data_IF_886388247799
#
_entry.id   IF_886388247799
#
_cell.length_a   1.000
_cell.length_b   1.000
_cell.length_c   1.000
_cell.angle_alpha   90.00
_cell.angle_beta   90.00
_cell.angle_gamma   90.00
#
_symmetry.space_group_name_H-M   'P 1'
#
loop_
_entity.id
_entity.type
_entity.pdbx_description
1 polymer ?
#
# COMPACT_ATOMS: atom_id res chain seq x y z
N UNK A 1 -1.40 -21.48 76.97
CA UNK A 1 -0.25 -19.81 76.21
C UNK A 1 0.48 -19.74 75.15
N UNK A 2 0.30 -19.28 74.48
CA UNK A 2 1.19 -18.74 72.78
C UNK A 2 1.70 -19.70 71.81
N UNK A 3 1.09 -19.59 70.92
CA UNK A 3 1.76 -19.78 69.39
C UNK A 3 3.06 -19.38 69.46
N UNK A 4 3.27 -20.71 68.19
CA UNK A 4 4.07 -20.24 67.00
C UNK A 4 4.49 -21.61 66.20
N UNK A 5 5.07 -21.46 64.91
CA UNK A 5 4.34 -21.05 63.30
C UNK A 5 5.02 -22.37 62.83
N UNK A 6 3.51 -23.41 61.80
CA UNK A 6 4.13 -24.06 60.91
C UNK A 6 3.75 -23.12 59.54
N UNK A 7 4.83 -23.03 58.63
CA UNK A 7 4.49 -22.45 57.16
C UNK A 7 3.56 -23.17 56.53
N UNK A 8 2.80 -23.04 56.29
CA UNK A 8 2.15 -23.76 54.77
C UNK A 8 2.56 -23.44 53.81
N UNK A 9 3.04 -23.80 53.31
CA UNK A 9 3.11 -23.67 51.71
C UNK A 9 1.81 -23.83 51.22
N UNK A 10 1.15 -22.78 50.79
CA UNK A 10 0.58 -22.63 49.43
C UNK A 10 0.49 -22.75 48.30
N UNK A 11 0.50 -23.80 47.85
CA UNK A 11 0.60 -23.67 45.94
C UNK A 11 -0.90 -23.43 45.59
N UNK A 12 -0.37 -21.82 45.33
CA UNK A 12 -1.24 -21.29 44.76
C UNK A 12 -1.03 -21.30 43.12
N UNK A 13 -1.47 -22.56 42.40
CA UNK A 13 -1.67 -22.12 40.92
C UNK A 13 -1.77 -21.04 40.71
N UNK A 14 -1.01 -20.36 39.83
CA UNK A 14 -0.57 -18.95 39.56
C UNK A 14 -1.95 -19.16 38.01
N UNK A 15 -2.54 -18.90 37.36
CA UNK A 15 -3.26 -18.57 36.33
C UNK A 15 -2.63 -18.39 35.43
N UNK A 16 -2.08 -19.59 34.11
CA UNK A 16 -1.57 -19.70 33.20
C UNK A 16 -2.14 -18.47 32.17
N UNK A 17 -1.84 -17.25 32.55
CA UNK A 17 -2.26 -16.78 31.17
C UNK A 17 -1.61 -17.05 29.70
N UNK A 18 -2.85 -17.50 28.85
CA UNK A 18 -2.52 -18.46 27.47
C UNK A 18 -1.11 -17.06 26.87
N UNK A 19 -0.24 -17.36 25.93
CA UNK A 19 0.22 -16.69 25.18
C UNK A 19 -1.20 -16.02 24.18
N UNK A 20 -0.68 -14.32 24.19
CA UNK A 20 -1.67 -14.31 22.76
C UNK A 20 -1.40 -14.53 21.64
N UNK A 21 -0.41 -15.38 21.06
CA UNK A 21 0.18 -15.56 19.99
C UNK A 21 0.06 -17.03 19.34
N UNK A 22 -1.46 -17.78 19.25
CA UNK A 22 -1.42 -18.96 18.30
C UNK A 22 -2.27 -18.48 16.97
N UNK A 23 -1.81 -19.27 16.23
CA UNK A 23 -2.06 -18.96 14.54
C UNK A 23 -3.85 -19.97 14.84
N UNK A 24 -4.61 -18.59 13.86
CA UNK A 24 -6.23 -19.11 14.46
C UNK A 24 -6.73 -19.15 12.65
N UNK A 25 -5.90 -19.71 11.72
CA UNK A 25 -6.61 -20.30 10.47
C UNK A 25 -7.98 -21.38 10.87
N UNK A 26 -8.90 -20.62 10.78
CA UNK A 26 -10.11 -21.69 10.50
C UNK A 26 -11.06 -21.40 11.62
N UNK A 27 -11.41 -20.13 12.46
CA UNK A 27 -11.92 -19.26 13.09
C UNK A 27 -13.30 -18.94 12.69
N UNK A 28 -14.34 -20.04 13.35
CA UNK A 28 -15.86 -19.52 13.10
C UNK A 28 -16.20 -18.01 13.45
N UNK A 29 -17.52 -17.99 12.68
CA UNK A 29 -18.17 -16.98 12.88
C UNK A 29 -18.39 -16.27 14.55
N UNK A 30 -18.94 -17.42 15.68
CA UNK A 30 -18.77 -17.49 16.62
C UNK A 30 -17.43 -16.97 17.63
N UNK A 31 -16.35 -17.32 17.12
CA UNK A 31 -15.08 -17.33 17.37
C UNK A 31 -14.75 -15.61 17.67
N UNK A 32 -14.98 -15.42 16.46
CA UNK A 32 -14.86 -14.01 16.09
C UNK A 32 -15.87 -12.90 16.94
N UNK A 33 -16.93 -13.14 17.13
CA UNK A 33 -17.71 -12.81 17.82
C UNK A 33 -17.38 -12.31 19.53
N UNK A 34 -17.11 -14.23 19.74
CA UNK A 34 -16.13 -13.85 21.30
C UNK A 34 -15.17 -12.81 21.16
N UNK A 35 -14.03 -12.94 20.29
CA UNK A 35 -13.10 -11.90 19.97
C UNK A 35 -14.08 -10.31 20.22
N UNK A 36 -14.79 -9.90 19.65
CA UNK A 36 -14.96 -8.81 19.28
C UNK A 36 -15.67 -8.35 20.57
N UNK A 37 -16.48 -9.35 21.26
CA UNK A 37 -17.60 -9.38 22.72
C UNK A 37 -16.42 -8.60 23.93
N UNK A 38 -15.17 -9.46 23.66
CA UNK A 38 -13.94 -9.38 24.98
C UNK A 38 -13.00 -8.10 24.34
N UNK A 39 -12.97 -7.87 23.52
CA UNK A 39 -11.75 -6.75 22.73
C UNK A 39 -12.25 -5.45 22.41
N UNK A 40 -13.67 -5.30 22.03
CA UNK A 40 -14.44 -4.47 21.39
C UNK A 40 -13.90 -4.41 19.81
N UNK A 41 -13.95 -3.13 19.28
CA UNK A 41 -13.44 -3.11 17.52
C UNK A 41 -12.72 -1.86 17.40
N UNK A 42 -11.67 -1.43 17.18
CA UNK A 42 -11.26 -0.70 17.32
C UNK A 42 -11.93 0.69 16.43
N UNK A 43 -11.97 1.79 17.11
CA UNK A 43 -11.58 3.13 17.16
C UNK A 43 -11.26 3.28 15.13
N UNK A 44 -12.22 3.24 14.47
CA UNK A 44 -11.70 3.84 12.90
C UNK A 44 -12.29 5.48 13.21
N UNK A 45 -11.14 5.82 13.25
CA UNK A 45 -10.83 7.69 13.20
C UNK A 45 -11.40 8.23 11.75
N UNK A 46 -12.00 9.90 11.37
CA UNK A 46 -12.09 10.27 10.11
C UNK A 46 -10.71 10.53 9.77
N UNK A 47 -10.80 10.12 7.98
CA UNK A 47 -9.62 10.28 7.61
C UNK A 47 -8.89 11.92 7.81
N UNK A 48 -8.02 12.19 7.93
CA UNK A 48 -7.33 13.63 8.36
C UNK A 48 -7.82 14.75 7.23
N UNK A 49 -7.96 15.90 7.75
CA UNK A 49 -7.95 16.74 6.86
C UNK A 49 -6.54 17.23 5.98
N UNK A 50 -6.69 18.13 4.95
CA UNK A 50 -5.79 18.57 4.51
C UNK A 50 -4.95 19.29 5.11
N UNK A 51 -3.37 19.07 4.63
CA UNK A 51 -2.35 19.97 5.57
C UNK A 51 -3.02 21.83 5.41
N UNK A 52 -2.46 22.18 7.10
CA UNK A 52 -3.21 23.92 6.84
C UNK A 52 -2.88 24.70 6.23
N UNK A 53 -3.43 25.38 5.54
CA UNK A 53 -2.66 26.33 4.88
C UNK A 53 -1.16 26.96 5.41
N UNK A 54 -0.82 27.08 4.42
CA UNK A 54 1.23 27.72 4.72
C UNK A 54 1.62 26.63 5.43
N UNK A 55 1.35 25.17 5.82
CA UNK A 55 2.13 24.07 6.11
C UNK A 55 2.09 23.19 5.03
N UNK A 56 1.51 23.28 3.78
CA UNK A 56 1.82 22.79 2.57
C UNK A 56 2.42 22.87 1.63
N UNK A 57 3.88 23.78 2.15
CA UNK A 57 4.62 23.90 1.26
C UNK A 57 6.09 23.04 1.00
N UNK A 58 7.05 23.72 0.67
CA UNK A 58 8.62 23.45 0.82
C UNK A 58 9.01 23.06 2.41
N UNK A 59 9.38 22.27 2.09
CA UNK A 59 10.30 21.58 3.82
C UNK A 59 10.77 20.89 4.37
N UNK A 60 11.89 20.84 4.55
CA UNK A 60 12.88 19.82 5.02
C UNK A 60 12.40 18.81 5.94
N UNK A 61 12.50 17.38 5.28
CA UNK A 61 11.53 16.01 5.54
C UNK A 61 12.67 15.24 6.55
N UNK A 62 13.90 15.27 5.84
CA UNK A 62 15.00 14.40 6.53
C UNK A 62 15.26 15.25 7.51
N UNK A 63 14.95 15.25 8.60
CA UNK A 63 15.13 16.55 10.06
C UNK A 63 15.34 15.66 11.10
N UNK A 64 15.80 16.35 11.81
CA UNK A 64 16.42 16.05 13.70
C UNK A 64 14.96 14.90 14.35
N UNK A 65 13.71 15.61 13.84
CA UNK A 65 12.37 15.04 14.19
C UNK A 65 11.98 13.57 13.96
N UNK A 66 12.84 13.12 12.52
CA UNK A 66 12.24 12.43 11.45
C UNK A 66 13.90 11.69 11.17
N UNK A 67 14.40 11.77 11.85
CA UNK A 67 15.97 10.91 11.68
C UNK A 67 15.93 9.19 10.91
N UNK A 68 16.73 9.12 10.27
CA UNK A 68 16.57 7.42 9.54
C UNK A 68 17.03 6.54 10.85
N UNK A 69 16.30 5.38 10.54
CA UNK A 69 17.18 4.48 11.23
C UNK A 69 16.40 3.20 10.26
N UNK A 70 17.95 2.42 10.10
CA UNK A 70 17.44 1.23 9.16
C UNK A 70 16.62 0.25 9.75
N UNK A 71 15.82 -0.24 8.98
CA UNK A 71 14.93 -1.32 9.41
C UNK A 71 14.81 -2.28 10.53
N UNK A 72 16.38 -2.65 10.84
CA UNK A 72 16.35 -3.80 11.31
C UNK A 72 15.65 -5.35 11.47
N UNK A 73 14.80 -5.95 12.60
CA UNK A 73 13.71 -6.42 12.54
C UNK A 73 12.27 -6.51 12.40
N UNK A 74 12.27 -4.98 12.00
CA UNK A 74 10.99 -4.67 11.11
C UNK A 74 10.62 -4.89 10.32
N UNK A 75 9.30 -4.83 9.88
CA UNK A 75 8.31 -5.14 8.49
C UNK A 75 8.56 -3.64 7.77
N UNK A 76 9.15 -4.35 6.23
CA UNK A 76 8.74 -3.42 5.27
C UNK A 76 8.09 -4.07 4.06
N UNK A 77 7.57 -3.79 3.03
CA UNK A 77 6.92 -4.57 1.80
C UNK A 77 7.69 -3.59 0.34
N UNK A 78 6.91 -3.49 -0.56
CA UNK A 78 7.02 -3.22 -2.17
C UNK A 78 7.03 -1.84 -2.21
N UNK A 79 6.14 -1.78 -1.17
CA UNK A 79 6.41 -0.02 -1.86
C UNK A 79 7.74 1.44 -0.88
N UNK A 80 8.22 1.05 -1.72
CA UNK A 80 9.62 2.55 -1.58
C UNK A 80 9.59 3.71 -0.59
N UNK A 81 8.28 4.19 -1.14
CA UNK A 81 7.28 5.61 -0.41
C UNK A 81 7.54 4.97 1.03
N UNK A 82 6.32 4.32 1.34
CA UNK A 82 6.14 3.89 2.50
C UNK A 82 7.11 3.09 3.91
N UNK A 83 8.52 2.42 2.66
CA UNK A 83 9.33 1.85 3.84
C UNK A 83 10.29 2.96 3.95
N UNK A 84 10.82 3.88 3.61
CA UNK A 84 11.03 5.22 4.00
C UNK A 84 10.88 6.02 4.54
N UNK A 85 9.17 6.47 4.88
CA UNK A 85 8.42 6.94 5.81
C UNK A 85 8.68 6.16 7.27
N UNK A 86 8.78 4.49 7.35
CA UNK A 86 8.61 3.95 8.59
C UNK A 86 9.95 4.34 8.98
N UNK A 87 11.32 4.00 7.77
CA UNK A 87 12.59 4.42 8.81
C UNK A 87 12.85 6.03 8.91
N UNK A 88 12.03 6.56 8.38
CA UNK A 88 11.82 7.89 9.15
C UNK A 88 11.34 8.28 10.59
N UNK A 89 10.65 7.70 11.00
CA UNK A 89 9.18 7.88 11.61
C UNK A 89 8.45 8.39 11.45
N UNK A 90 8.13 8.79 10.25
CA UNK A 90 6.50 9.33 9.62
C UNK A 90 5.48 8.15 9.74
N UNK A 91 5.87 7.07 9.82
CA UNK A 91 5.02 5.61 10.26
C UNK A 91 5.63 4.79 11.41
N UNK A 92 4.89 3.83 12.22
CA UNK A 92 5.53 3.50 13.01
C UNK A 92 5.78 2.31 12.72
N UNK A 93 7.89 2.66 13.10
CA UNK A 93 8.91 2.07 12.58
C UNK A 93 8.86 0.57 12.29
N UNK A 94 7.79 -0.56 12.92
CA UNK A 94 7.64 -1.59 13.40
C UNK A 94 7.50 -2.27 11.89
N UNK A 95 6.10 -0.95 11.15
CA UNK A 95 5.68 -0.92 9.50
C UNK A 95 3.96 -1.66 9.86
N UNK A 96 3.60 -1.25 10.85
CA UNK A 96 2.02 -1.57 11.43
C UNK A 96 1.74 -0.28 11.39
N UNK A 97 0.54 -0.06 10.50
CA UNK A 97 -0.31 1.45 10.54
C UNK A 97 -1.31 1.54 10.26
N UNK A 98 -2.41 2.22 11.30
CA UNK A 98 -3.85 2.31 10.39
C UNK A 98 -3.67 3.73 9.22
N UNK A 99 -4.99 3.36 8.66
CA UNK A 99 -4.83 3.90 7.48
C UNK A 99 -4.86 6.07 7.20
N UNK A 100 -5.16 5.92 8.72
CA UNK A 100 -5.38 7.42 9.05
C UNK A 100 -3.64 7.63 9.26
N UNK A 101 -3.30 7.17 9.72
CA UNK A 101 -1.63 7.27 10.12
C UNK A 101 -0.88 7.44 8.86
N UNK A 102 -0.95 6.33 7.99
CA UNK A 102 -0.81 6.31 6.63
C UNK A 102 -0.92 8.04 5.63
N UNK A 103 -2.12 8.36 5.40
CA UNK A 103 -2.56 9.58 5.09
C UNK A 103 -2.01 10.50 5.23
N UNK A 104 -1.69 10.79 6.82
CA UNK A 104 -0.86 11.48 7.67
C UNK A 104 0.51 11.76 7.56
N UNK A 105 1.20 10.46 7.35
CA UNK A 105 2.78 10.69 6.57
C UNK A 105 3.30 10.62 5.59
N UNK A 106 2.13 10.39 4.61
CA UNK A 106 2.23 10.54 3.03
C UNK A 106 2.39 12.17 2.69
N UNK A 107 0.95 12.94 3.14
CA UNK A 107 1.50 14.15 3.50
C UNK A 107 2.16 14.66 4.10
N UNK A 108 2.21 14.40 5.11
CA UNK A 108 4.16 15.26 5.95
C UNK A 108 5.29 15.07 5.31
N UNK A 109 5.15 13.81 5.11
CA UNK A 109 6.66 13.32 4.38
C UNK A 109 7.13 13.58 3.20
N UNK A 110 6.15 13.53 2.11
CA UNK A 110 6.52 13.87 0.65
C UNK A 110 4.86 15.08 -0.08
N UNK A 111 4.49 15.06 0.49
CA UNK A 111 3.24 16.17 -0.14
C UNK A 111 2.70 15.51 -0.57
N UNK A 112 2.13 14.30 -0.51
CA UNK A 112 0.85 13.69 -1.33
C UNK A 112 -0.33 14.76 -1.04
N UNK A 113 -1.34 15.44 -2.71
CA UNK A 113 -2.23 15.43 -1.85
C UNK A 113 -3.70 14.47 -0.95
N UNK A 114 -4.41 15.68 -0.15
CA UNK A 114 -5.07 15.05 0.42
C UNK A 114 -6.34 13.42 -0.09
N UNK A 115 -6.66 14.06 -1.04
CA UNK A 115 -7.87 13.32 -1.58
C UNK A 115 -7.01 11.78 -2.47
N UNK A 116 -5.94 11.88 -2.94
CA UNK A 116 -4.64 11.29 -3.36
C UNK A 116 -4.12 10.33 -2.38
N UNK A 117 -3.97 10.70 -1.20
CA UNK A 117 -3.47 9.67 -0.10
C UNK A 117 -4.52 8.63 0.20
N UNK A 118 -5.82 9.64 0.48
CA UNK A 118 -6.92 8.82 1.07
C UNK A 118 -7.36 8.13 0.01
N UNK A 119 -7.24 7.99 -1.49
CA UNK A 119 -7.45 6.87 -2.00
C UNK A 119 -6.25 5.55 -2.13
N UNK A 120 -5.35 5.94 -2.32
CA UNK A 120 -4.28 5.00 -2.19
C UNK A 120 -4.39 4.35 -0.77
N UNK A 121 -4.32 5.67 0.80
CA UNK A 121 -4.38 4.22 1.69
C UNK A 121 -5.63 3.78 2.04
N UNK A 122 -6.59 3.86 1.83
CA UNK A 122 -8.13 3.16 2.35
C UNK A 122 -8.34 2.67 0.80
N UNK A 123 -7.91 2.47 -0.43
CA UNK A 123 -7.93 1.21 -0.83
C UNK A 123 -7.29 0.17 -0.55
N UNK A 124 -5.53 0.12 -0.18
CA UNK A 124 -4.86 -0.30 0.51
C UNK A 124 -5.33 -1.02 1.56
N UNK A 125 -6.03 -0.17 2.38
CA UNK A 125 -6.84 -0.92 3.68
C UNK A 125 -7.39 -1.98 3.66
N UNK A 126 -8.26 -1.40 2.88
CA UNK A 126 -9.68 -2.37 2.41
C UNK A 126 -9.67 -3.88 1.70
N UNK A 127 -7.81 -3.85 1.32
CA UNK A 127 -8.00 -5.32 0.24
C UNK A 127 -6.64 -5.62 1.57
N UNK A 128 -6.00 -4.78 2.11
CA UNK A 128 -5.16 -5.77 3.17
C UNK A 128 -4.77 -5.41 4.80
N UNK A 129 -5.46 -4.64 5.13
CA UNK A 129 -5.91 -4.20 6.74
C UNK A 129 -6.85 -5.15 6.85
N UNK A 130 -6.67 -5.40 8.18
CA UNK A 130 -7.89 -5.59 9.64
C UNK A 130 -8.71 -4.42 9.15
N UNK A 131 -10.01 -4.93 9.17
CA UNK A 131 -11.12 -3.63 9.01
C UNK A 131 -11.87 -4.12 10.88
N UNK A 132 -11.30 -4.95 11.50
CA UNK A 132 -11.75 -4.62 12.93
C UNK A 132 -10.94 -4.42 14.00
N UNK A 133 -9.46 -4.25 13.23
CA UNK A 133 -8.69 -3.69 14.78
C UNK A 133 -7.94 -2.47 13.89
N UNK A 134 -8.78 -2.15 12.74
CA UNK A 134 -8.16 -0.55 11.83
C UNK A 134 -6.74 -0.58 11.41
N UNK A 135 -6.04 -2.07 11.79
CA UNK A 135 -4.79 -2.26 11.45
C UNK A 135 -3.51 -2.65 9.92
N UNK A 136 -2.91 -1.92 9.37
CA UNK A 136 -2.01 -2.69 8.45
C UNK A 136 -0.80 -3.02 8.22
N UNK A 137 -0.46 -4.09 8.06
CA UNK A 137 1.06 -4.09 7.50
C UNK A 137 1.43 -3.74 6.26
N UNK A 138 2.44 -2.53 6.63
CA UNK A 138 3.06 -2.02 4.83
C UNK A 138 3.84 -3.29 4.46
N UNK A 139 4.04 -4.60 4.24
CA UNK A 139 4.60 -5.42 4.31
C UNK A 139 3.72 -6.75 4.55
N UNK A 140 5.03 -7.95 4.66
CA UNK A 140 4.11 -9.28 5.13
C UNK A 140 3.27 -9.21 6.17
N UNK A 141 2.28 -10.06 5.99
CA UNK A 141 1.64 -10.51 7.35
C UNK A 141 1.88 -11.07 8.36
N UNK A 142 1.54 -10.15 9.34
CA UNK A 142 1.58 -10.18 10.93
C UNK A 142 0.58 -10.13 11.80
N UNK A 143 1.03 -11.21 12.66
CA UNK A 143 -0.49 -10.80 13.98
C UNK A 143 -0.28 -9.47 14.71
N UNK A 144 0.42 -8.58 14.06
CA UNK A 144 0.26 -7.15 14.98
C UNK A 144 -0.49 -7.12 14.39
N UNK A 145 -1.12 -7.10 13.32
CA UNK A 145 -2.86 -6.58 12.73
C UNK A 145 -3.89 -6.88 13.56
N UNK A 146 -3.84 -7.99 14.70
CA UNK A 146 -4.80 -8.66 15.49
C UNK A 146 -5.53 -10.03 14.62
N UNK A 147 -6.06 -10.47 15.20
CA UNK A 147 -6.88 -11.58 15.00
C UNK A 147 -7.71 -11.26 13.37
N UNK A 148 -7.53 -12.63 12.62
CA UNK A 148 -8.15 -12.25 10.92
C UNK A 148 -9.21 -12.30 11.13
N UNK A 149 -10.11 -11.52 10.49
CA UNK A 149 -11.25 -11.88 9.88
C UNK A 149 -12.08 -13.30 9.38
N UNK A 150 -13.27 -13.30 9.19
CA UNK A 150 -13.36 -14.99 8.10
C UNK A 150 -12.98 -14.79 7.02
N UNK A 151 -12.24 -16.29 6.37
CA UNK A 151 -12.00 -16.75 5.06
C UNK A 151 -13.04 -16.16 4.25
N UNK A 152 -12.90 -15.39 3.13
CA UNK A 152 -11.94 -15.65 2.35
C UNK A 152 -10.99 -14.54 2.52
N UNK A 153 -11.56 -13.51 3.39
CA UNK A 153 -10.55 -11.98 3.65
C UNK A 153 -8.53 -12.99 3.98
N UNK A 154 -7.75 -12.26 3.69
CA UNK A 154 -6.43 -12.58 4.14
C UNK A 154 -5.60 -11.62 5.08
N UNK A 155 -5.88 -10.51 5.09
CA UNK A 155 -5.08 -9.40 6.05
C UNK A 155 -3.53 -9.59 5.79
N UNK A 156 -3.41 -9.72 4.71
CA UNK A 156 -2.14 -10.38 4.38
C UNK A 156 -1.11 -9.08 4.28
N UNK A 157 -0.90 -7.85 4.76
CA UNK A 157 -0.38 -6.72 3.96
C UNK A 157 0.11 -6.50 2.92
N UNK A 158 0.75 -5.21 2.81
CA UNK A 158 0.70 -5.06 1.02
C UNK A 158 1.79 -6.00 0.61
N UNK A 159 2.10 -6.95 0.98
CA UNK A 159 3.09 -7.89 0.09
C UNK A 159 2.24 -9.30 0.10
N UNK A 160 0.62 -9.02 0.10
CA UNK A 160 -0.16 -10.14 -0.60
C UNK A 160 -0.44 -9.56 -1.75
N UNK A 161 0.13 -10.53 -2.49
CA UNK A 161 0.02 -10.48 -3.87
C UNK A 161 -1.26 -10.97 -4.24
N UNK A 162 -1.72 -10.51 -5.45
CA UNK A 162 -3.40 -10.79 -6.07
C UNK A 162 -3.99 -9.96 -5.39
N UNK A 163 -3.85 -8.74 -4.59
CA UNK A 163 -5.17 -7.85 -4.24
C UNK A 163 -4.60 -6.41 -4.08
N UNK A 164 -3.45 -5.86 -3.88
CA UNK A 164 -3.12 -4.46 -4.28
C UNK A 164 -1.57 -4.59 -4.94
N UNK A 165 -0.56 -5.23 -4.08
CA UNK A 165 0.94 -6.23 -5.10
C UNK A 165 0.54 -6.83 -6.20
N UNK A 166 1.16 -6.99 -7.56
CA UNK A 166 0.91 -7.50 -8.74
C UNK A 166 1.95 -7.27 -9.12
N UNK A 167 1.82 -8.18 -10.20
CA UNK A 167 3.27 -8.32 -11.37
C UNK A 167 3.45 -7.31 -12.10
N UNK A 168 4.71 -7.06 -12.69
CA UNK A 168 5.22 -6.50 -13.73
C UNK A 168 5.75 -5.26 -12.87
N UNK A 169 6.30 -5.35 -11.47
CA UNK A 169 6.77 -4.07 -10.48
C UNK A 169 8.31 -3.94 -10.91
N UNK A 170 8.45 -2.66 -10.90
CA UNK A 170 9.74 -1.91 -11.32
C UNK A 170 11.24 -2.47 -10.98
N UNK A 171 11.25 -2.67 -9.57
CA UNK A 171 11.90 -2.83 -8.86
C UNK A 171 11.91 -4.82 -7.73
N UNK A 172 11.00 -5.15 -8.00
CA UNK A 172 10.40 -6.78 -7.34
C UNK A 172 10.28 -7.01 -8.47
N UNK A 173 10.35 -8.69 -7.90
CA UNK A 173 9.99 -9.33 -9.14
C UNK A 173 8.63 -9.94 -9.27
N UNK A 174 7.73 -10.60 -9.91
CA UNK A 174 6.66 -10.65 -10.20
C UNK A 174 6.61 -12.22 -8.86
N UNK A 175 5.46 -12.54 -8.19
CA UNK A 175 4.86 -13.65 -7.02
C UNK A 175 5.55 -15.01 -7.74
N UNK A 176 5.08 -15.08 -8.85
CA UNK A 176 5.49 -16.01 -9.76
C UNK A 176 7.37 -17.22 -9.65
N UNK A 177 7.72 -15.87 -9.64
CA UNK A 177 9.26 -16.29 -9.48
C UNK A 177 9.89 -16.14 -7.96
N UNK A 178 9.03 -15.19 -6.83
CA UNK A 178 9.67 -15.78 -5.61
C UNK A 178 8.81 -14.34 -4.89
N UNK A 179 9.64 -13.90 -4.12
CA UNK A 179 8.71 -12.84 -2.63
C UNK A 179 9.04 -11.85 -3.44
N UNK A 180 7.74 -11.24 -4.25
CA UNK A 180 7.03 -10.12 -4.51
C UNK A 180 7.48 -8.62 -4.03
N UNK A 181 7.52 -8.62 -2.64
CA UNK A 181 7.91 -7.55 -1.94
C UNK A 181 9.53 -7.34 -1.77
N UNK A 182 10.37 -8.35 -1.93
CA UNK A 182 11.80 -8.39 -1.53
C UNK A 182 12.45 -7.40 -2.29
N UNK A 183 13.34 -6.15 -2.65
CA UNK A 183 14.41 -5.47 -3.48
C UNK A 183 14.82 -6.15 -4.01
N UNK A 184 14.68 -6.52 -5.23
CA UNK A 184 15.54 -6.59 -6.72
C UNK A 184 17.03 -6.13 -7.13
N UNK A 185 17.55 -6.50 -6.88
CA UNK A 185 18.96 -5.74 -7.45
C UNK A 185 19.65 -5.41 -9.27
N UNK A 186 19.07 -7.01 -9.82
CA UNK A 186 18.60 -6.83 -10.76
C UNK A 186 17.82 -6.13 -11.53
N UNK A 187 16.31 -5.71 -11.07
CA UNK A 187 15.62 -5.09 -11.90
C UNK A 187 15.65 -3.50 -11.41
N UNK A 188 16.50 -3.71 -10.38
CA UNK A 188 16.97 -2.12 -10.08
C UNK A 188 18.15 -1.70 -10.99
N UNK A 189 18.65 -2.57 -11.78
CA UNK A 189 20.03 -2.14 -12.53
C UNK A 189 19.52 -1.82 -13.76
N UNK A 190 18.07 -2.90 -14.22
CA UNK A 190 17.52 -2.59 -14.96
C UNK A 190 16.78 -0.87 -15.09
N UNK A 191 16.32 -0.86 -14.17
CA UNK A 191 15.96 0.47 -14.27
C UNK A 191 16.49 1.61 -14.17
N UNK A 192 17.84 1.68 -13.77
CA UNK A 192 19.24 2.66 -14.27
C UNK A 192 19.59 2.66 -15.16
N UNK A 193 19.37 1.26 -16.10
CA UNK A 193 19.78 1.58 -17.14
C UNK A 193 18.81 1.67 -18.16
N UNK A 194 17.18 1.51 -17.52
CA UNK A 194 16.22 2.66 -18.73
C UNK A 194 16.68 4.49 -18.71
N UNK A 195 16.48 4.59 -17.10
CA UNK A 195 16.83 6.07 -16.80
C UNK A 195 17.93 6.72 -17.57
N UNK A 196 19.32 6.17 -17.89
CA UNK A 196 20.60 6.14 -18.61
C UNK A 196 20.10 6.32 -20.31
N UNK A 197 19.61 5.53 -20.70
CA UNK A 197 19.30 5.38 -21.93
C UNK A 197 17.90 6.19 -22.40
N UNK A 198 17.48 6.84 -21.79
CA UNK A 198 15.86 7.13 -22.63
C UNK A 198 15.41 8.29 -21.03
N UNK A 199 15.96 8.96 -20.26
CA UNK A 199 16.02 10.05 -19.53
C UNK A 199 16.89 10.89 -19.55
N UNK A 200 16.26 12.25 -19.92
CA UNK A 200 17.45 13.69 -19.81
C UNK A 200 18.55 12.94 -18.28
N UNK A 201 19.56 13.85 -19.03
CA UNK A 201 20.94 13.34 -18.15
C UNK A 201 21.35 11.99 -17.72
N UNK A 202 20.53 10.93 -18.02
CA UNK A 202 21.02 9.73 -17.31
C UNK A 202 19.89 9.35 -15.72
N UNK A 203 18.49 10.58 -15.99
CA UNK A 203 17.41 10.87 -15.23
C UNK A 203 17.17 9.85 -14.96
N UNK A 204 15.99 9.58 -14.18
CA UNK A 204 14.54 8.70 -14.06
C UNK A 204 13.47 9.55 -14.52
N UNK A 205 13.27 10.19 -15.83
CA UNK A 205 11.96 10.70 -15.88
C UNK A 205 10.76 10.50 -16.48
N UNK A 206 9.85 10.83 -16.88
CA UNK A 206 8.49 10.17 -17.42
C UNK A 206 8.84 9.35 -18.86
N UNK A 207 10.20 9.62 -19.14
CA UNK A 207 10.18 9.23 -20.87
C UNK A 207 11.02 7.84 -20.67
N UNK A 208 11.28 7.86 -19.27
CA UNK A 208 12.78 6.53 -18.56
C UNK A 208 11.47 5.17 -18.56
N UNK A 209 10.18 6.26 -17.16
CA UNK A 209 9.02 5.25 -17.12
C UNK A 209 8.10 5.07 -18.14
N UNK A 210 8.06 5.56 -19.38
CA UNK A 210 7.52 4.78 -20.35
C UNK A 210 7.72 3.43 -20.93
N UNK A 211 9.07 3.49 -20.91
CA UNK A 211 9.84 2.39 -21.61
C UNK A 211 9.88 1.58 -20.63
N UNK A 212 10.37 1.95 -19.64
CA UNK A 212 10.67 0.56 -18.57
C UNK A 212 9.36 0.14 -18.04
N UNK A 213 8.08 0.96 -18.18
CA UNK A 213 6.55 0.25 -17.95
C UNK A 213 6.18 -0.93 -18.97
N UNK A 214 6.40 -0.09 -20.27
CA UNK A 214 5.71 -1.29 -21.51
C UNK A 214 6.64 -2.42 -21.57
N UNK A 215 8.40 -2.14 -20.97
CA UNK A 215 9.16 -3.52 -21.09
C UNK A 215 8.71 -4.44 -19.97
N UNK A 216 8.22 -3.97 -18.49
CA UNK A 216 8.35 -4.97 -17.64
C UNK A 216 6.70 -5.33 -18.02
N UNK A 217 5.91 -4.94 -18.71
CA UNK A 217 4.74 -5.93 -19.24
C UNK A 217 5.04 -6.84 -19.59
N UNK A 218 5.77 -6.68 -21.27
CA UNK A 218 6.17 -7.52 -22.31
C UNK A 218 7.06 -8.75 -21.52
N UNK A 219 7.90 -8.54 -20.66
CA UNK A 219 8.78 -8.90 -19.83
C UNK A 219 8.14 -10.04 -18.82
N UNK A 220 7.30 -9.57 -18.42
CA UNK A 220 5.94 -10.74 -17.71
C UNK A 220 5.39 -11.24 -18.50
N UNK A 221 4.77 -11.18 -20.17
CA UNK A 221 3.70 -11.54 -20.47
C UNK A 221 4.69 -12.75 -21.77
N UNK A 222 5.65 -12.75 -21.95
CA UNK A 222 6.58 -13.63 -22.13
C UNK A 222 7.05 -14.68 -20.90
N UNK A 223 7.69 -14.20 -20.12
CA UNK A 223 7.84 -15.00 -18.95
C UNK A 223 7.19 -15.24 -17.84
N UNK A 224 6.39 -15.10 -17.12
CA UNK A 224 5.13 -15.57 -16.35
C UNK A 224 4.19 -15.91 -16.63
N UNK A 225 3.97 -17.64 -16.61
CA UNK A 225 2.77 -17.79 -16.94
C UNK A 225 1.77 -17.76 -16.36
N UNK A 226 1.50 -16.56 -15.15
CA UNK A 226 0.73 -16.60 -14.12
C UNK A 226 0.32 -15.12 -14.19
N UNK A 227 0.91 -14.39 -14.91
CA UNK A 227 0.56 -12.85 -15.00
C UNK A 227 -1.10 -12.81 -15.32
N UNK A 228 -1.38 -12.05 -13.89
CA UNK A 228 -2.49 -10.83 -13.63
C UNK A 228 -2.39 -9.16 -14.34
N UNK A 229 -2.59 -8.78 -15.34
CA UNK A 229 -2.73 -7.14 -15.67
C UNK A 229 -3.69 -6.93 -15.93
N UNK A 230 -4.54 -6.78 -15.19
CA UNK A 230 -6.60 -6.18 -14.63
C UNK A 230 -6.30 -5.28 -13.56
N UNK A 231 -7.40 -4.76 -13.51
CA UNK A 231 -8.36 -4.06 -12.69
C UNK A 231 -7.88 -4.55 -11.23
N UNK A 232 -7.70 -3.82 -10.11
CA UNK A 232 -7.11 -2.61 -10.44
C UNK A 232 -5.48 -2.54 -10.38
N UNK A 233 -5.04 -3.55 -10.01
CA UNK A 233 -3.33 -3.46 -10.79
C UNK A 233 -2.60 -2.74 -11.74
N UNK A 234 -3.33 -2.56 -12.77
CA UNK A 234 -3.12 -1.39 -13.90
C UNK A 234 -3.33 0.10 -13.52
N UNK A 235 -4.00 0.51 -12.69
CA UNK A 235 -4.05 1.74 -11.63
C UNK A 235 -2.79 1.88 -10.89
N UNK A 236 -2.42 1.14 -10.27
CA UNK A 236 -0.79 1.09 -9.46
C UNK A 236 0.29 0.59 -10.04
N UNK A 237 -0.13 -0.13 -11.15
CA UNK A 237 1.55 -0.56 -11.94
C UNK A 237 1.95 1.02 -12.79
N UNK A 238 0.51 2.07 -13.26
CA UNK A 238 1.01 2.93 -14.13
C UNK A 238 1.03 4.32 -13.49
N UNK A 239 0.57 4.59 -12.25
CA UNK A 239 0.83 5.34 -11.04
C UNK A 239 1.96 5.55 -10.13
N UNK A 240 2.07 3.70 -9.83
CA UNK A 240 3.90 3.75 -9.24
C UNK A 240 5.10 4.13 -10.00
N UNK A 241 4.89 4.16 -11.39
CA UNK A 241 5.70 4.42 -12.56
C UNK A 241 6.20 5.55 -12.59
N UNK A 242 5.37 6.76 -12.37
CA UNK A 242 5.14 7.72 -12.54
C UNK A 242 5.61 8.42 -10.76
N UNK A 243 5.05 8.00 -9.80
CA UNK A 243 5.60 8.22 -8.52
C UNK A 243 7.10 8.87 -7.90
N UNK A 244 8.20 8.22 -8.34
CA UNK A 244 9.68 8.66 -8.34
C UNK A 244 9.63 9.77 -9.46
N UNK A 245 9.56 9.92 -10.14
CA UNK A 245 9.80 10.92 -10.77
C UNK A 245 8.82 12.37 -9.94
N UNK A 246 8.13 12.03 -8.99
CA UNK A 246 7.41 13.21 -8.60
C UNK A 246 7.95 13.37 -7.26
N UNK A 247 7.66 12.44 -6.13
CA UNK A 247 7.73 12.44 -4.84
C UNK A 247 9.20 12.00 -4.44
N UNK A 248 10.17 11.48 -4.89
CA UNK A 248 11.06 11.47 -4.72
C UNK A 248 12.50 12.20 -5.44
N UNK A 249 12.06 13.26 -6.03
CA UNK A 249 13.11 14.47 -6.43
C UNK A 249 12.63 15.77 -5.63
N UNK A 250 13.68 15.68 -4.76
CA UNK A 250 13.83 17.07 -4.34
C UNK A 250 13.18 18.07 -4.86
N UNK A 251 12.35 19.08 -3.77
CA UNK A 251 10.74 19.49 -4.06
C UNK A 251 11.45 20.90 -4.49
N UNK A 252 12.52 21.50 -4.28
CA UNK A 252 13.81 22.90 -4.77
C UNK A 252 13.35 22.39 -5.83
N UNK A 253 13.58 21.16 -6.67
CA UNK A 253 14.28 21.05 -8.32
C UNK A 253 12.78 20.79 -8.88
N UNK A 254 11.98 20.24 -8.26
CA UNK A 254 10.26 20.34 -9.06
C UNK A 254 10.43 20.30 -10.45
N UNK A 255 12.18 19.78 -10.91
CA UNK A 255 11.97 19.17 -12.59
C UNK A 255 11.36 17.87 -13.30
N UNK A 256 10.98 17.54 -11.98
CA UNK A 256 10.50 15.82 -12.58
C UNK A 256 11.59 15.21 -13.10
N UNK A 257 12.87 14.78 -13.01
CA UNK A 257 13.90 14.10 -13.05
C UNK A 257 15.06 13.91 -11.64
N UNK A 258 14.15 12.38 -11.78
CA UNK A 258 14.61 11.79 -10.35
C UNK A 258 16.41 11.45 -10.46
N UNK A 259 17.41 11.92 -9.96
CA UNK A 259 18.59 11.04 -10.06
C UNK A 259 18.95 10.06 -9.60
N UNK A 260 20.07 9.09 -9.90
CA UNK A 260 20.07 7.29 -10.07
C UNK A 260 20.43 7.17 -8.40
N UNK A 261 20.94 8.27 -7.87
CA UNK A 261 21.50 8.61 -6.47
C UNK A 261 20.74 8.76 -5.48
N UNK A 262 19.33 9.47 -5.41
CA UNK A 262 18.01 9.76 -5.18
C UNK A 262 17.54 8.32 -5.36
N UNK A 263 17.49 7.67 -6.88
CA UNK A 263 16.35 6.21 -6.52
C UNK A 263 16.90 5.51 -5.72
N UNK A 264 18.28 5.21 -5.56
CA UNK A 264 18.96 4.43 -5.10
C UNK A 264 18.76 4.45 -3.44
N UNK A 265 18.75 5.42 -3.37
CA UNK A 265 18.10 5.76 -1.66
C UNK A 265 16.83 5.41 -1.35
N UNK A 266 16.07 5.66 -2.35
CA UNK A 266 14.55 5.21 -1.61
C UNK A 266 14.33 3.95 -2.19
N UNK A 267 14.75 3.31 -3.37
CA UNK A 267 14.73 1.73 -3.56
C UNK A 267 15.15 0.85 -2.74
N UNK A 268 16.68 1.06 -2.73
CA UNK A 268 17.53 0.26 -2.10
C UNK A 268 18.01 0.67 -0.65
N UNK A 269 17.99 1.58 -0.34
CA UNK A 269 18.27 2.27 1.15
C UNK A 269 17.08 2.67 2.10
N UNK A 270 16.05 2.71 1.40
CA UNK A 270 14.97 2.75 1.95
C UNK A 270 14.47 4.36 2.89
N UNK A 271 15.69 5.34 2.17
CA UNK A 271 16.37 6.03 2.88
C UNK A 271 15.87 7.86 2.21
N UNK A 272 15.49 9.02 2.70
CA UNK A 272 15.32 10.27 2.15
C UNK A 272 16.37 11.09 1.50
N UNK A 273 17.24 11.19 0.63
CA UNK A 273 18.84 12.06 0.78
C UNK A 273 18.85 12.86 1.72
N UNK A 274 19.91 13.00 2.03
CA UNK A 274 20.81 14.34 3.15
C UNK A 274 19.89 16.18 2.56
N UNK A 275 19.12 16.37 3.38
CA UNK A 275 18.42 17.73 3.30
C UNK A 275 17.40 17.41 2.17
N UNK A 276 16.65 16.21 2.07
CA UNK A 276 15.82 16.66 1.02
C UNK A 276 14.35 17.20 1.99
N UNK A 277 13.73 17.74 0.85
CA UNK A 277 12.69 18.63 0.66
C UNK A 277 11.76 17.91 -0.14
N UNK A 278 10.06 18.01 0.80
CA UNK A 278 9.32 17.35 -0.29
C UNK A 278 8.50 18.31 -1.28
N UNK A 279 7.27 17.91 -1.85
CA UNK A 279 7.40 18.67 -2.70
C UNK A 279 6.51 20.29 -2.59
N UNK A 280 6.71 21.75 -3.02
CA UNK A 280 6.19 22.67 -2.39
C UNK A 280 5.18 22.58 -2.55
N UNK A 281 4.32 21.97 -3.47
CA UNK A 281 2.74 21.90 -3.15
C UNK A 281 1.99 20.54 -3.26
N UNK A 282 0.72 20.30 -2.44
CA UNK A 282 0.41 19.05 -2.70
C UNK A 282 0.07 18.84 -4.06
N UNK A 283 0.71 17.28 -4.17
CA UNK A 283 0.55 16.64 -5.57
C UNK A 283 -0.40 15.39 -5.30
N UNK A 284 -2.08 15.71 -6.58
CA UNK A 284 -3.06 14.79 -6.42
C UNK A 284 -2.96 14.23 -7.76
N UNK A 285 -4.03 14.16 -8.20
CA UNK A 285 -4.74 12.82 -9.29
C UNK A 285 -4.21 13.89 -10.72
N UNK A 286 -4.42 15.74 -10.39
CA UNK A 286 -4.61 16.05 -11.68
C UNK A 286 -2.82 16.64 -12.50
N UNK A 287 -1.86 16.41 -11.53
CA UNK A 287 -0.24 15.71 -11.78
C UNK A 287 -0.27 14.59 -12.08
N UNK A 288 -0.45 13.62 -11.77
CA UNK A 288 -0.31 12.33 -12.02
C UNK A 288 -0.95 11.71 -13.04
N UNK A 289 -2.54 11.88 -13.53
CA UNK A 289 -2.83 11.31 -14.63
C UNK A 289 -2.64 11.62 -15.57
N UNK A 290 -1.99 13.17 -16.01
CA UNK A 290 -1.31 13.49 -16.94
C UNK A 290 0.00 12.22 -17.51
N UNK A 291 0.77 12.20 -16.50
CA UNK A 291 2.08 11.35 -16.88
C UNK A 291 1.67 9.63 -16.60
N UNK A 292 0.45 9.17 -16.16
CA UNK A 292 0.26 8.20 -16.71
C UNK A 292 -0.50 8.10 -17.74
N UNK A 293 -1.56 8.87 -18.74
CA UNK A 293 -1.58 8.99 -19.85
C UNK A 293 -0.85 8.75 -20.87
N UNK A 294 0.26 9.77 -20.57
CA UNK A 294 1.50 10.08 -21.76
C UNK A 294 2.09 7.96 -21.44
N UNK A 295 2.52 7.47 -20.61
CA UNK A 295 2.66 6.04 -20.70
C UNK A 295 1.99 5.36 -21.50
N UNK A 296 1.29 5.94 -21.46
CA UNK A 296 -0.16 4.28 -22.24
C UNK A 296 -0.35 5.21 -23.34
N UNK A 297 -0.03 6.65 -23.48
CA UNK A 297 -0.39 7.32 -25.35
C UNK A 297 1.28 6.58 -25.89
N UNK A 298 2.16 6.42 -25.28
CA UNK A 298 3.48 6.05 -25.99
C UNK A 298 3.02 4.57 -26.33
N UNK A 299 2.55 3.36 -24.88
CA UNK A 299 2.93 2.37 -25.55
C UNK A 299 1.12 1.75 -25.00
N UNK A 300 -0.05 1.74 -26.00
CA UNK A 300 -1.38 1.05 -25.28
C UNK A 300 -1.23 -0.21 -24.76
N UNK A 301 -2.23 -0.37 -23.98
CA UNK A 301 -2.11 -1.96 -23.98
C UNK A 301 -3.45 -2.10 -23.72
N UNK A 302 -3.76 -3.78 -23.54
CA UNK A 302 -5.40 -4.37 -23.66
C UNK A 302 -5.22 -5.15 -21.34
N UNK A 303 -5.64 -4.60 -20.78
CA UNK A 303 -5.87 -5.41 -19.69
C UNK A 303 -6.03 -6.84 -19.73
N UNK A 304 -5.42 -8.06 -19.25
CA UNK A 304 -5.42 -9.33 -19.41
C UNK A 304 -4.45 -10.45 -18.26
N UNK A 305 -4.53 -11.54 -19.15
CA UNK A 305 -3.87 -12.51 -18.14
C UNK A 305 -3.07 -13.38 -18.46
N UNK A 306 -2.02 -14.15 -18.09
CA UNK A 306 -1.83 -15.16 -18.89
C UNK A 306 -2.21 -16.33 -18.66
N UNK A 307 -2.37 -17.38 -19.44
CA UNK A 307 -2.75 -18.58 -19.60
C UNK A 307 -1.37 -20.09 -19.90
N UNK A 308 -0.48 -19.84 -18.88
CA UNK A 308 0.36 -20.73 -19.28
C UNK A 308 1.65 -19.15 -20.28
N UNK A 309 3.05 -19.77 -20.19
CA UNK A 309 3.94 -19.46 -21.06
C UNK A 309 3.42 -18.70 -22.46
N UNK A 310 3.84 -17.16 -22.62
CA UNK A 310 3.26 -16.78 -23.88
C UNK A 310 2.00 -16.76 -24.92
N UNK A 311 0.98 -16.95 -23.77
CA UNK A 311 -0.64 -16.89 -24.00
C UNK A 311 -1.36 -16.15 -23.28
N UNK A 312 -1.11 -14.62 -23.25
CA UNK A 312 -2.02 -13.54 -23.43
C UNK A 312 -3.48 -13.51 -23.62
N UNK A 313 -4.30 -13.62 -22.76
CA UNK A 313 -5.35 -13.45 -23.43
C UNK A 313 -6.09 -12.48 -22.80
N UNK A 314 -6.63 -11.02 -23.64
CA UNK A 314 -7.04 -10.22 -23.85
C UNK A 314 -8.56 -10.56 -22.83
N UNK A 315 -8.65 -9.28 -21.64
CA UNK A 315 -9.72 -8.76 -21.16
C UNK A 315 -9.97 -7.50 -21.18
N UNK A 316 -10.79 -7.44 -22.43
CA UNK A 316 -11.01 -6.32 -22.59
C UNK A 316 -12.56 -5.37 -21.61
N UNK A 317 -12.96 -6.09 -21.12
CA UNK A 317 -14.63 -6.00 -20.56
C UNK A 317 -14.08 -5.57 -19.03
N UNK A 318 -12.43 -5.29 -18.68
CA UNK A 318 -11.84 -4.91 -17.34
C UNK A 318 -11.90 -3.26 -17.53
N UNK A 319 -12.28 -2.92 -16.02
CA UNK A 319 -12.25 -1.42 -16.79
C UNK A 319 -10.67 -1.02 -17.28
N UNK A 320 -10.77 0.21 -18.38
CA UNK A 320 -9.60 0.58 -18.77
C UNK A 320 -8.75 1.72 -17.72
N UNK A 321 -7.73 1.75 -17.96
CA UNK A 321 -7.14 2.54 -16.71
C UNK A 321 -7.19 3.88 -16.78
N UNK A 322 -7.80 4.46 -18.07
CA UNK A 322 -8.74 5.68 -18.11
C UNK A 322 -10.10 6.17 -17.57
N UNK A 323 -10.45 4.45 -17.04
CA UNK A 323 -11.82 4.47 -16.62
C UNK A 323 -11.55 4.11 -14.84
N UNK A 324 -11.40 5.61 -14.28
CA UNK A 324 -11.27 5.71 -12.79
C UNK A 324 -12.06 5.13 -12.32
N UNK A 325 -13.65 5.48 -12.62
CA UNK A 325 -15.28 5.22 -11.96
C UNK A 325 -15.27 3.58 -12.36
N UNK A 326 -15.35 3.38 -12.89
CA UNK A 326 -15.03 1.41 -13.43
C UNK A 326 -14.13 1.29 -12.48
N UNK A 327 -12.59 1.44 -12.28
CA UNK A 327 -12.04 0.70 -11.60
C UNK A 327 -12.30 1.01 -9.86
N UNK A 328 -13.16 2.10 -9.32
CA UNK A 328 -13.21 2.20 -8.34
C UNK A 328 -14.36 1.47 -7.84
N UNK A 329 -15.21 1.16 -8.71
CA UNK A 329 -16.84 0.03 -8.93
C UNK A 329 -15.62 -1.17 -8.61
N UNK A 330 -15.25 -1.65 -9.59
CA UNK A 330 -14.55 -2.59 -9.09
C UNK A 330 -13.80 -3.21 -8.00
N UNK A 331 -12.81 -2.76 -7.43
CA UNK A 331 -12.80 -2.59 -5.62
C UNK A 331 -13.86 -2.90 -5.39
N UNK A 332 -14.87 -1.74 -5.31
CA UNK A 332 -16.20 -1.86 -4.34
C UNK A 332 -16.85 -2.76 -4.42
N UNK A 333 -17.11 -3.62 -5.55
CA UNK A 333 -18.28 -4.37 -5.82
C UNK A 333 -17.75 -5.61 -6.32
N UNK A 334 -16.66 -6.16 -6.62
CA UNK A 334 -15.85 -7.56 -6.51
C UNK A 334 -14.99 -7.30 -5.99
N UNK A 335 -13.90 -6.51 -5.63
CA UNK A 335 -12.46 -7.10 -5.18
C UNK A 335 -12.91 -7.07 -3.74
N UNK A 336 -13.18 -6.03 -3.13
CA UNK A 336 -13.96 -6.32 -1.21
C UNK A 336 -14.83 -7.18 -1.29
N UNK A 337 -16.22 -7.36 -1.69
CA UNK A 337 -16.85 -8.46 -1.78
C UNK A 337 -16.30 -10.19 -1.78
N UNK A 338 -15.16 -9.74 -2.90
CA UNK A 338 -14.45 -11.47 -2.69
C UNK A 338 -13.70 -11.76 -1.71
N UNK A 339 -13.32 -10.85 -1.03
CA UNK A 339 -12.55 -11.49 0.79
C UNK A 339 -13.83 -11.27 1.52
N UNK A 340 -14.95 -10.28 1.68
CA UNK A 340 -15.85 -10.20 2.53
C UNK A 340 -17.34 -10.58 1.71
N UNK A 341 -17.59 -11.53 1.34
CA UNK A 341 -18.53 -12.24 0.48
C UNK A 341 -19.94 -11.58 1.65
N UNK A 342 -20.45 -12.49 2.58
CA UNK A 342 -21.28 -12.16 3.88
C UNK A 342 -20.91 -11.15 5.23
N UNK A 343 -20.24 -10.37 5.21
CA UNK A 343 -20.26 -9.73 6.39
C UNK A 343 -21.43 -9.45 7.38
N UNK A 344 -21.40 -9.30 8.72
CA UNK A 344 -22.02 -9.40 9.70
C UNK A 344 -21.64 -8.12 10.92
N UNK A 345 -22.43 -7.58 11.23
CA UNK A 345 -21.96 -6.83 12.39
C UNK A 345 -21.17 -5.79 11.97
N UNK A 346 -20.30 -6.31 13.49
CA UNK A 346 -18.92 -5.30 13.45
C UNK A 346 -18.37 -5.08 11.95
N UNK A 347 -18.25 -6.29 11.70
CA UNK A 347 -17.09 -6.29 10.32
C UNK A 347 -17.57 -5.86 9.16
N UNK A 348 -19.23 -5.95 8.88
CA UNK A 348 -19.99 -5.05 8.21
C UNK A 348 -19.74 -3.71 7.98
N UNK A 349 -19.94 -3.19 9.33
CA UNK A 349 -19.97 -1.47 9.93
C UNK A 349 -18.48 -0.99 9.52
N UNK A 350 -17.48 -1.66 10.16
CA UNK A 350 -15.88 -1.19 9.92
C UNK A 350 -15.49 -1.02 8.39
N UNK A 351 -16.84 -2.11 7.64
CA UNK A 351 -16.26 -1.98 5.70
C UNK A 351 -17.12 -0.83 4.92
N UNK A 352 -18.29 -0.99 5.50
CA UNK A 352 -19.38 0.07 4.84
C UNK A 352 -18.56 1.72 5.41
N UNK A 353 -17.89 1.71 6.78
CA UNK A 353 -17.15 3.44 6.74
C UNK A 353 -16.01 3.48 6.35
N UNK A 354 -15.22 2.50 5.77
CA UNK A 354 -13.81 2.46 5.05
C UNK A 354 -14.33 2.29 3.44
N UNK A 355 -15.46 1.63 3.13
CA UNK A 355 -15.68 2.43 1.40
C UNK A 355 -16.23 3.40 1.85
N UNK A 356 -16.91 4.18 2.60
CA UNK A 356 -17.56 5.44 2.66
C UNK A 356 -16.06 6.33 2.57
N UNK A 357 -15.02 6.29 3.25
CA UNK A 357 -13.85 6.66 3.01
C UNK A 357 -13.22 6.73 1.55
N UNK A 358 -12.83 6.02 1.37
CA UNK A 358 -12.42 5.36 -0.49
C UNK A 358 -13.71 6.31 -0.89
N UNK A 359 -14.79 5.78 -1.13
CA UNK A 359 -15.60 7.02 -1.79
C UNK A 359 -15.46 8.73 -2.07
N UNK A 360 -15.41 9.05 -0.53
CA UNK A 360 -15.57 10.25 -0.16
C UNK A 360 -13.84 10.74 -0.96
N UNK A 361 -13.05 9.92 -1.39
CA UNK A 361 -11.30 10.51 -1.81
C UNK A 361 -11.38 10.44 -3.59
N UNK A 362 -12.58 9.80 -3.98
CA UNK A 362 -12.95 10.05 -5.41
C UNK A 362 -14.47 10.29 -6.18
N UNK A 363 -15.23 10.87 -4.68
CA UNK A 363 -15.79 11.94 -5.25
C UNK A 363 -15.77 13.25 -5.55
N UNK A 364 -14.79 13.46 -5.21
CA UNK A 364 -14.23 14.82 -5.40
C UNK A 364 -13.88 15.21 -6.99
N UNK A 365 -13.01 14.65 -7.22
CA UNK A 365 -11.90 14.61 -8.24
C UNK A 365 -12.40 13.91 -9.71
N UNK A 366 -13.33 12.92 -9.44
CA UNK A 366 -13.40 12.47 -10.80
C UNK A 366 -15.43 12.18 -10.19
N UNK A 367 -16.34 12.62 -10.06
CA UNK A 367 -17.71 12.63 -9.33
C UNK A 367 -18.15 11.29 -9.65
N UNK A 368 -17.48 10.24 -9.41
CA UNK A 368 -18.27 8.47 -9.29
C UNK A 368 -19.33 8.75 -8.37
N UNK A 369 -20.24 7.86 -8.91
CA UNK A 369 -21.17 7.32 -7.88
C UNK A 369 -20.95 6.77 -6.80
N UNK A 370 -21.81 6.77 -5.70
CA UNK A 370 -20.89 5.75 -4.37
C UNK A 370 -22.11 4.62 -4.70
N UNK A 371 -21.17 3.63 -4.52
CA UNK A 371 -22.07 1.87 -4.42
C UNK A 371 -21.50 1.46 -2.89
N UNK A 372 -22.25 0.41 -2.79
CA UNK A 372 -23.09 0.10 -1.33
C UNK A 372 -23.27 -1.67 -1.30
N UNK A 373 -21.96 -2.21 -1.83
CA UNK A 373 -21.96 -3.67 -1.52
C UNK A 373 -22.62 -4.64 -0.48
N UNK A 374 -22.65 -3.93 0.53
CA UNK A 374 -23.28 -4.24 1.91
C UNK A 374 -25.08 -3.74 2.28
N UNK A 375 -24.60 -2.77 1.71
CA UNK A 375 -26.37 -1.80 1.72
C UNK A 375 -26.15 -0.11 2.49
N UNK A 376 -27.03 0.06 2.32
CA UNK A 376 -26.66 1.42 2.81
C UNK A 376 -27.00 1.86 4.74
#
# INVERSE_FOLDING_TARGET
MKFSTIILVALIRLAVAMPAYESLVGLSEREINEFIARNGVAPIPNPPAPLPAGQNGLKLVNDAAHPFMPQGNHIRGPCPALNTLANHGYLPRDGVARPDQIVTAVMEGLNLGNDFAKFLAYQAFLLNGNPLTNLMSIGMKTPLTGPDPPKPALVGGLSQHGTFEGDTSMSRIDAFFGDAATFNPTRFKDFLAFATKFGVNGSYDVNAASELRFERLQDSIENNPQLVFTSPRILSAYSEAVFPTVYFVDGRLNNRQLSQEAASDFFANQHMPEDFHRQPAPVSFEVIEPLTGKLFSDHPFVPGVNHGKNNYIEMPQTPALSDFCGIYRDIALRVVPGQYPNPTGALRDALNKNLGFLFGAVSFQHNCTQVFPYGK
#
